data_IF_699346204191
#
_entry.id   IF_699346204191
#
_cell.length_a   1.000
_cell.length_b   1.000
_cell.length_c   1.000
_cell.angle_alpha   90.00
_cell.angle_beta   90.00
_cell.angle_gamma   90.00
#
_symmetry.space_group_name_H-M   'P 1'
#
loop_
_entity.id
_entity.type
_entity.pdbx_description
1 polymer ?
#
# COMPACT_ATOMS: atom_id res chain seq x y z
N UNK A 1 -1.75 -10.72 -5.76
CA UNK A 1 -0.31 -11.08 -4.82
C UNK A 1 -0.23 -9.91 -4.24
N UNK A 2 0.69 -10.45 -2.57
CA UNK A 2 1.17 -10.23 -2.16
C UNK A 2 2.18 -9.02 -3.35
N UNK A 3 2.58 -7.82 -3.37
CA UNK A 3 3.48 -7.36 -3.95
C UNK A 3 4.57 -7.58 -2.29
N UNK A 4 4.85 -8.90 -2.79
CA UNK A 4 6.38 -8.98 -1.89
C UNK A 4 7.56 -7.56 -2.82
N UNK A 5 7.69 -6.83 -1.64
CA UNK A 5 8.30 -5.94 -1.99
C UNK A 5 10.09 -6.35 -2.14
N UNK A 6 10.17 -7.30 -3.43
CA UNK A 6 11.39 -7.97 -3.51
C UNK A 6 11.83 -6.41 -4.49
N UNK A 7 12.14 -5.94 -3.90
CA UNK A 7 13.20 -4.28 -4.49
C UNK A 7 13.38 -3.90 -4.92
N UNK A 8 12.37 -3.76 -5.73
CA UNK A 8 12.99 -2.91 -7.18
C UNK A 8 13.74 -1.72 -6.74
N UNK A 9 14.77 -2.13 -6.85
CA UNK A 9 16.54 -1.26 -6.74
C UNK A 9 16.99 -0.69 -8.02
N UNK A 10 15.76 -0.32 -8.75
CA UNK A 10 16.03 0.56 -9.70
C UNK A 10 16.02 1.78 -9.41
N UNK A 11 15.69 2.07 -8.48
CA UNK A 11 16.21 3.36 -8.07
C UNK A 11 16.85 3.20 -6.79
N UNK A 12 18.32 3.59 -7.37
CA UNK A 12 19.52 3.66 -6.58
C UNK A 12 20.10 4.38 -5.50
N UNK A 13 19.42 3.73 -4.59
CA UNK A 13 20.05 4.41 -2.98
C UNK A 13 21.29 3.72 -2.68
N UNK A 14 22.17 4.95 -3.57
CA UNK A 14 23.41 4.12 -2.37
C UNK A 14 23.78 5.35 -1.52
N UNK A 15 23.22 5.15 -0.18
CA UNK A 15 23.42 5.78 0.81
C UNK A 15 24.54 5.00 2.28
N UNK A 16 25.07 5.72 2.48
CA UNK A 16 26.28 5.11 3.73
C UNK A 16 25.62 4.66 4.94
N UNK A 17 24.64 5.28 5.06
CA UNK A 17 23.87 4.84 6.41
C UNK A 17 22.75 3.50 5.73
N UNK A 18 22.83 2.34 6.94
CA UNK A 18 22.50 1.45 6.52
C UNK A 18 21.13 1.28 7.28
N UNK A 19 20.30 2.23 8.14
CA UNK A 19 19.05 2.12 8.07
C UNK A 19 18.03 2.88 7.16
N UNK A 20 18.69 4.31 6.74
CA UNK A 20 18.36 4.76 5.30
C UNK A 20 17.81 3.76 4.55
N UNK A 21 19.19 3.01 3.91
CA UNK A 21 18.66 1.93 3.04
C UNK A 21 17.73 0.74 3.66
N UNK A 22 17.39 0.62 4.64
CA UNK A 22 16.85 -0.43 4.61
C UNK A 22 14.75 -0.11 4.76
N UNK A 23 14.97 1.20 5.20
CA UNK A 23 13.66 2.15 5.00
C UNK A 23 13.00 2.22 3.95
N UNK A 24 14.41 2.07 3.22
CA UNK A 24 14.07 2.56 1.47
C UNK A 24 13.63 1.51 0.37
N UNK A 25 14.40 -0.04 1.14
CA UNK A 25 14.09 -0.98 0.56
C UNK A 25 13.02 -1.41 0.83
N UNK A 26 11.92 -1.38 1.64
CA UNK A 26 10.59 -1.51 1.42
C UNK A 26 9.72 -1.72 3.00
N UNK A 27 9.00 -2.22 3.50
CA UNK A 27 7.94 -2.40 4.72
C UNK A 27 8.72 -2.98 5.82
N UNK A 28 9.12 -1.88 6.42
CA UNK A 28 10.29 -1.77 7.72
C UNK A 28 9.53 -1.24 9.01
N UNK A 29 9.83 -1.39 9.75
CA UNK A 29 9.63 -0.89 11.25
C UNK A 29 10.68 -0.66 11.90
N UNK A 30 10.96 0.06 13.13
CA UNK A 30 11.58 -0.23 14.07
C UNK A 30 11.34 -0.58 15.56
N UNK A 31 12.32 -1.37 16.01
CA UNK A 31 12.21 -2.20 17.46
C UNK A 31 12.58 -0.96 18.25
N UNK A 32 12.86 -1.28 19.44
CA UNK A 32 12.44 -0.46 20.80
C UNK A 32 13.80 0.37 20.94
N UNK A 33 15.18 -0.32 20.24
CA UNK A 33 16.23 -0.08 20.37
C UNK A 33 16.34 1.24 19.29
N UNK A 34 15.60 1.05 18.34
CA UNK A 34 15.42 2.02 17.04
C UNK A 34 16.55 1.27 15.70
N UNK A 35 16.35 -0.34 15.51
CA UNK A 35 17.21 -0.38 14.80
C UNK A 35 16.11 -0.90 13.76
N UNK A 36 16.08 -0.67 12.27
CA UNK A 36 15.14 -1.47 11.02
C UNK A 36 14.45 -3.17 11.85
N UNK A 37 13.48 -3.18 11.36
CA UNK A 37 12.81 -4.52 11.37
C UNK A 37 12.13 -4.84 10.08
N UNK A 38 12.63 -5.69 9.68
CA UNK A 38 11.57 -6.34 8.20
C UNK A 38 10.29 -6.77 8.73
N UNK A 39 9.09 -6.07 8.31
CA UNK A 39 7.71 -7.45 8.80
C UNK A 39 6.77 -7.38 7.52
N UNK A 40 5.73 -7.68 7.19
CA UNK A 40 4.85 -7.62 6.83
C UNK A 40 4.31 -6.05 5.99
N UNK A 41 4.48 -5.79 5.27
CA UNK A 41 3.87 -4.73 4.82
C UNK A 41 2.29 -4.38 5.90
N UNK A 42 1.39 -4.92 5.70
CA UNK A 42 -0.10 -5.22 5.96
C UNK A 42 0.48 -5.18 7.38
N UNK A 43 1.26 -5.79 8.33
CA UNK A 43 1.72 -5.25 9.78
C UNK A 43 2.19 -3.88 9.99
N UNK A 44 2.86 -3.41 9.22
CA UNK A 44 3.52 -2.00 9.39
C UNK A 44 2.45 -0.81 9.96
N UNK A 45 1.69 -0.34 9.78
CA UNK A 45 0.46 0.61 10.08
C UNK A 45 0.24 0.23 11.86
N UNK A 46 -0.01 -1.32 12.03
CA UNK A 46 -0.40 -1.76 13.44
C UNK A 46 0.86 -1.26 14.38
N UNK A 47 1.52 -2.44 13.92
CA UNK A 47 2.87 -2.08 14.90
C UNK A 47 3.46 -0.28 15.38
N UNK A 48 3.26 0.47 14.33
CA UNK A 48 3.42 2.09 14.62
C UNK A 48 2.48 2.46 15.24
N UNK A 49 0.90 2.07 14.74
CA UNK A 49 0.07 2.73 15.75
C UNK A 49 0.07 2.61 16.91
N UNK A 50 0.05 0.96 17.86
CA UNK A 50 0.27 0.56 19.13
C UNK A 50 1.85 1.01 19.83
N UNK A 51 2.37 1.75 18.83
CA UNK A 51 4.05 2.54 19.83
C UNK A 51 4.72 0.96 19.71
N UNK A 52 4.82 0.19 19.47
CA UNK A 52 5.81 -1.11 19.75
C UNK A 52 6.61 -0.46 18.55
N UNK A 53 6.52 0.10 17.66
CA UNK A 53 7.50 0.99 16.45
C UNK A 53 7.12 2.26 16.99
N UNK A 54 8.01 3.04 16.76
CA UNK A 54 7.91 4.66 16.86
C UNK A 54 7.69 4.61 15.19
N UNK A 55 8.22 4.19 14.22
CA UNK A 55 8.51 5.07 12.60
C UNK A 55 8.22 3.42 11.98
N UNK A 56 7.82 3.30 10.68
CA UNK A 56 7.86 2.23 9.76
C UNK A 56 7.17 2.81 8.20
N UNK A 57 7.73 2.54 7.18
CA UNK A 57 7.00 2.29 6.35
C UNK A 57 6.55 1.46 5.58
N UNK A 58 5.40 2.12 4.75
CA UNK A 58 3.86 1.28 4.80
C UNK A 58 3.69 1.60 3.25
N UNK A 59 2.86 0.95 2.24
CA UNK A 59 2.49 1.52 1.19
C UNK A 59 0.94 2.28 1.38
N UNK A 60 0.46 3.43 0.79
CA UNK A 60 -0.07 4.05 0.47
C UNK A 60 -1.90 3.12 0.55
N UNK A 61 -1.56 2.40 -0.24
CA UNK A 61 -2.56 0.93 -0.10
C UNK A 61 -2.86 0.91 1.13
N UNK A 62 -2.10 -0.10 1.91
CA UNK A 62 -2.31 -0.26 2.88
C UNK A 62 -2.84 0.69 4.11
N UNK A 63 -2.22 1.85 4.08
CA UNK A 63 -2.49 3.30 4.89
C UNK A 63 -4.49 3.36 4.85
N UNK A 64 -4.32 3.37 3.62
CA UNK A 64 -6.33 3.84 2.83
C UNK A 64 -6.41 2.69 3.22
N UNK A 65 -6.52 1.30 3.31
CA UNK A 65 -7.20 0.03 3.57
C UNK A 65 -7.07 0.06 5.16
N UNK A 66 -6.48 0.35 6.17
CA UNK A 66 -6.34 0.58 7.27
C UNK A 66 -6.82 1.65 7.83
N UNK A 67 -7.56 2.69 7.40
CA UNK A 67 -7.67 4.23 7.84
C UNK A 67 -6.76 5.04 8.50
N UNK A 68 -5.83 4.80 8.68
CA UNK A 68 -4.91 5.77 9.13
C UNK A 68 -4.60 6.31 10.58
N UNK A 69 -5.83 5.61 11.57
CA UNK A 69 -6.15 6.39 12.74
C UNK A 69 -4.57 5.71 13.70
N UNK A 70 -4.61 6.86 15.07
CA UNK A 70 -3.24 7.19 15.21
C UNK A 70 -2.01 7.16 14.89
N UNK A 71 -2.12 7.56 13.43
CA UNK A 71 -0.61 7.58 12.34
C UNK A 71 -0.47 9.12 12.04
N UNK A 72 1.17 9.28 12.16
CA UNK A 72 1.08 10.35 11.17
C UNK A 72 1.77 9.94 9.83
N UNK A 73 1.38 10.80 8.64
CA UNK A 73 2.29 10.40 7.67
C UNK A 73 2.77 11.57 7.01
N UNK A 74 4.34 12.03 7.14
CA UNK A 74 4.62 13.12 7.34
C UNK A 74 5.05 13.43 5.88
N UNK A 75 5.69 12.09 5.23
CA UNK A 75 6.96 12.14 4.55
C UNK A 75 6.19 10.62 3.17
N UNK A 76 6.50 12.10 1.95
CA UNK A 76 5.95 10.33 0.91
C UNK A 76 7.41 10.22 0.05
N UNK A 77 7.37 9.29 -0.01
CA UNK A 77 9.23 8.40 -0.51
C UNK A 77 9.13 8.15 -1.79
N UNK A 78 7.53 8.58 -2.65
CA UNK A 78 8.07 8.58 -4.38
C UNK A 78 8.29 7.22 -4.80
N UNK A 79 8.31 6.30 -3.49
CA UNK A 79 8.99 4.80 -4.35
C UNK A 79 7.88 3.90 -4.24
N UNK A 80 7.76 2.28 -5.03
CA UNK A 80 7.11 1.30 -5.13
C UNK A 80 5.78 1.99 -5.96
N UNK A 81 6.22 2.52 -6.71
CA UNK A 81 4.72 3.66 -7.36
C UNK A 81 4.22 2.65 -8.71
N UNK A 82 2.58 2.40 -7.91
CA UNK A 82 2.23 1.55 -8.62
C UNK A 82 0.06 2.51 -8.97
N UNK A 83 -0.71 1.94 -9.19
CA UNK A 83 -2.19 2.44 -9.19
C UNK A 83 -2.97 1.10 -8.53
N UNK A 84 -4.00 2.09 -7.89
CA UNK A 84 -4.83 0.92 -7.46
C UNK A 84 -6.43 1.13 -8.36
N UNK A 85 -6.16 0.10 -8.94
CA UNK A 85 -7.49 -0.13 -9.69
C UNK A 85 -8.26 -1.33 -9.60
N UNK A 86 -9.84 -0.82 -10.15
CA UNK A 86 -11.01 -1.47 -10.96
C UNK A 86 -10.08 -2.47 -12.18
N UNK A 87 -10.27 -3.46 -12.35
CA UNK A 87 -10.25 -4.88 -13.16
C UNK A 87 -10.81 -6.12 -13.24
N UNK A 88 -11.23 -6.27 -14.50
CA UNK A 88 -11.86 -7.29 -15.01
C UNK A 88 -11.36 -7.92 -16.14
N UNK A 89 -12.87 -9.07 -17.09
CA UNK A 89 -12.68 -9.18 -18.11
C UNK A 89 -13.01 -7.93 -18.84
N UNK A 90 -12.65 -7.84 -20.42
CA UNK A 90 -12.19 -6.49 -21.07
C UNK A 90 -13.97 -6.35 -21.78
N UNK A 91 -14.71 -7.17 -22.00
CA UNK A 91 -15.93 -7.20 -22.31
C UNK A 91 -16.99 -8.50 -21.44
N UNK A 92 -16.74 -7.97 -20.37
CA UNK A 92 -17.79 -8.71 -19.53
C UNK A 92 -19.25 -7.79 -19.53
N UNK A 93 -20.03 -8.65 -20.15
CA UNK A 93 -21.85 -8.18 -19.67
C UNK A 93 -21.85 -7.43 -18.32
N UNK A 94 -23.24 -6.30 -17.91
CA UNK A 94 -23.45 -5.98 -17.05
C UNK A 94 -23.73 -7.24 -15.90
N UNK A 95 -23.75 -7.49 -14.90
CA UNK A 95 -24.12 -8.28 -14.41
C UNK A 95 -25.56 -8.61 -13.89
N UNK A 96 -26.30 -9.87 -13.74
CA UNK A 96 -27.73 -10.16 -13.29
C UNK A 96 -27.76 -9.44 -12.01
N UNK A 97 -27.77 -9.05 -11.56
CA UNK A 97 -27.75 -8.19 -10.03
C UNK A 97 -26.80 -7.28 -9.46
N UNK A 98 -26.52 -7.55 -8.38
CA UNK A 98 -25.35 -6.19 -7.65
C UNK A 98 -23.94 -7.24 -7.97
N UNK A 99 -23.41 -6.17 -8.45
CA UNK A 99 -21.86 -6.13 -9.04
C UNK A 99 -21.04 -6.84 -7.62
N UNK A 100 -20.43 -7.81 -8.20
CA UNK A 100 -19.39 -8.55 -7.14
C UNK A 100 -18.19 -8.64 -7.21
N UNK A 101 -17.23 -7.64 -6.15
CA UNK A 101 -16.06 -7.24 -6.15
C UNK A 101 -15.33 -8.15 -5.27
N UNK A 102 -14.70 -8.81 -5.95
CA UNK A 102 -13.47 -9.38 -5.43
C UNK A 102 -11.86 -8.55 -4.57
N UNK A 103 -11.48 -8.44 -3.82
CA UNK A 103 -10.58 -7.94 -3.23
C UNK A 103 -9.77 -7.89 -1.75
N UNK A 104 -8.58 -7.95 -1.54
CA UNK A 104 -7.84 -7.61 -0.72
C UNK A 104 -8.53 -6.18 0.21
N UNK A 105 -8.80 -5.05 -0.38
CA UNK A 105 -9.03 -3.51 -0.06
C UNK A 105 -10.26 -3.50 -0.15
N UNK A 106 -10.82 -3.91 1.09
CA UNK A 106 -12.39 -4.11 1.04
C UNK A 106 -12.94 -2.52 1.69
N UNK A 107 -11.91 -2.06 2.23
CA UNK A 107 -12.75 -0.11 3.01
C UNK A 107 -12.65 0.74 1.40
N UNK A 108 -11.10 0.39 0.89
CA UNK A 108 -11.21 1.08 -0.47
C UNK A 108 -11.93 1.02 -1.46
N UNK A 109 -12.32 -0.83 -1.69
CA UNK A 109 -13.52 -0.77 -2.53
C UNK A 109 -14.76 0.11 -2.41
N UNK A 110 -14.91 -0.21 -0.62
CA UNK A 110 -16.74 0.36 -0.28
C UNK A 110 -16.65 1.56 -0.38
N UNK A 111 -15.47 2.29 -0.08
CA UNK A 111 -15.60 3.72 -0.20
C UNK A 111 -15.62 4.18 -2.04
N UNK A 112 -14.64 4.11 -2.50
CA UNK A 112 -15.04 4.08 -4.19
C UNK A 112 -15.94 3.69 -4.69
N UNK A 113 -16.91 3.33 -4.79
CA UNK A 113 -18.14 2.43 -4.50
C UNK A 113 -19.49 3.12 -4.51
N UNK A 114 -18.97 3.44 -3.16
CA UNK A 114 -20.49 4.05 -2.08
C UNK A 114 -20.81 5.68 -2.94
N UNK A 115 -19.10 6.31 -3.18
CA UNK A 115 -18.64 7.62 -3.47
C UNK A 115 -19.66 7.91 -4.84
N UNK A 116 -19.42 6.22 -5.69
CA UNK A 116 -20.23 6.48 -7.09
C UNK A 116 -22.19 6.45 -6.97
N UNK A 117 -22.77 6.19 -5.86
CA UNK A 117 -24.04 5.77 -5.56
C UNK A 117 -23.97 4.09 -5.66
N UNK A 118 -23.07 3.01 -6.06
CA UNK A 118 -23.22 2.47 -6.84
C UNK A 118 -23.33 1.00 -5.47
N UNK A 119 -24.04 0.03 -5.25
CA UNK A 119 -24.23 -0.79 -4.29
C UNK A 119 -23.45 -2.11 -4.69
N UNK A 120 -22.69 -2.60 -3.86
CA UNK A 120 -21.61 -4.13 -4.36
C UNK A 120 -21.47 -4.55 -3.56
N UNK A 121 -21.68 -5.90 -3.72
CA UNK A 121 -20.92 -7.17 -2.80
C UNK A 121 -19.88 -7.28 -3.02
N UNK A 122 -19.13 -6.95 -1.61
CA UNK A 122 -17.79 -7.29 -1.82
C UNK A 122 -17.02 -8.68 -1.20
N UNK A 123 -16.30 -9.35 -1.84
CA UNK A 123 -15.88 -10.62 -1.52
C UNK A 123 -14.49 -10.35 -0.77
N UNK A 124 -14.44 -10.83 0.34
CA UNK A 124 -12.57 -10.48 0.89
C UNK A 124 -12.03 -11.21 0.59
N UNK A 125 -10.57 -11.25 -0.31
CA UNK A 125 -9.70 -12.19 -0.75
C UNK A 125 -8.41 -11.93 0.31
N UNK A 126 -7.35 -13.03 0.46
CA UNK A 126 -6.30 -12.25 0.85
C UNK A 126 -4.83 -12.61 -0.36
N UNK A 127 -5.54 -13.36 -1.78
CA UNK A 127 -4.28 -13.32 -3.07
C UNK A 127 -4.96 -13.60 -3.70
N UNK A 128 -4.66 -14.07 -4.99
CA UNK A 128 -4.71 -14.34 -6.45
C UNK A 128 -6.35 -13.94 -7.10
N UNK A 129 -6.48 -12.83 -6.79
CA UNK A 129 -7.55 -11.57 -6.85
C UNK A 129 -7.77 -12.25 -8.70
N UNK A 130 -6.81 -12.55 -9.43
CA UNK A 130 -7.11 -12.41 -11.19
C UNK A 130 -7.55 -13.51 -11.04
N UNK A 131 -7.94 -14.62 -10.08
CA UNK A 131 -8.96 -15.84 -10.48
C UNK A 131 -10.26 -16.07 -10.51
N UNK A 132 -10.43 -14.94 -9.62
CA UNK A 132 -11.85 -14.57 -9.57
C UNK A 132 -13.02 -14.53 -10.22
N UNK A 133 -12.42 -13.38 -10.95
CA UNK A 133 -13.43 -13.18 -12.55
C UNK A 133 -13.08 -14.53 -13.35
N UNK A 134 -11.68 -15.41 -13.51
CA UNK A 134 -11.81 -16.35 -14.14
C UNK A 134 -12.84 -17.84 -14.17
N UNK A 135 -13.25 -17.72 -12.60
CA UNK A 135 -14.17 -18.93 -12.01
C UNK A 135 -15.17 -17.85 -11.70
N UNK A 136 -15.53 -17.39 -11.83
CA UNK A 136 -17.08 -16.72 -11.67
C UNK A 136 -18.13 -16.38 -10.39
N UNK A 137 -16.56 -16.28 -9.60
CA UNK A 137 -16.72 -15.82 -7.80
C UNK A 137 -16.88 -14.30 -7.91
N UNK A 138 -16.02 -13.48 -8.51
CA UNK A 138 -16.75 -11.67 -9.34
C UNK A 138 -16.54 -11.63 -10.23
N UNK A 139 -17.23 -10.85 -10.27
CA UNK A 139 -17.57 -9.86 -11.92
C UNK A 139 -16.01 -9.03 -12.16
N UNK A 140 -15.75 -8.65 -10.81
CA UNK A 140 -14.59 -7.44 -11.19
C UNK A 140 -13.59 -7.64 -9.35
N UNK A 141 -12.40 -6.92 -9.74
CA UNK A 141 -11.44 -6.88 -8.84
C UNK A 141 -11.16 -5.74 -8.34
N UNK A 142 -11.25 -5.76 -7.22
CA UNK A 142 -10.08 -4.28 -6.79
C UNK A 142 -8.55 -4.34 -6.72
N UNK A 143 -7.68 -4.59 -7.04
CA UNK A 143 -6.47 -4.47 -6.88
C UNK A 143 -5.17 -3.60 -7.48
N UNK A 144 -3.59 -3.16 -6.59
CA UNK A 144 -2.73 -2.98 -7.23
C UNK A 144 -1.91 -3.06 -8.93
N UNK A 145 -2.27 -2.48 -10.09
CA UNK A 145 -1.48 -2.45 -10.92
C UNK A 145 -0.39 -1.56 -11.34
N UNK A 146 0.78 -2.05 -11.44
CA UNK A 146 1.55 -1.16 -11.72
C UNK A 146 2.06 -1.39 -13.50
N UNK A 147 2.57 -2.19 -14.11
CA UNK A 147 2.28 -2.51 -15.62
C UNK A 147 1.72 -2.55 -16.13
N UNK A 148 0.91 -3.84 -15.14
CA UNK A 148 -0.25 -4.55 -15.60
C UNK A 148 -0.28 -6.03 -16.41
N UNK A 149 0.76 -6.45 -16.85
CA UNK A 149 1.43 -7.63 -17.45
C UNK A 149 0.35 -9.18 -16.45
N UNK A 150 0.56 -8.60 -15.24
CA UNK A 150 -0.69 -9.70 -14.54
C UNK A 150 -1.94 -9.88 -14.33
N UNK A 151 -2.78 -9.00 -14.96
CA UNK A 151 -3.83 -8.62 -15.31
C UNK A 151 -3.96 -9.28 -16.70
N UNK A 152 -3.14 -9.11 -17.81
CA UNK A 152 -3.36 -9.25 -19.36
C UNK A 152 -2.78 -10.49 -19.33
N UNK A 153 -1.96 -11.04 -18.62
CA UNK A 153 -1.71 -12.95 -18.78
C UNK A 153 -3.06 -13.53 -17.87
N UNK A 154 -3.94 -13.32 -17.16
CA UNK A 154 -5.19 -13.75 -16.90
C UNK A 154 -6.30 -13.31 -17.53
N UNK A 155 -6.14 -12.33 -18.91
CA UNK A 155 -7.09 -11.71 -20.05
C UNK A 155 -7.71 -10.60 -18.74
N UNK A 156 -7.25 -10.49 -18.01
CA UNK A 156 -7.97 -9.12 -17.58
C UNK A 156 -7.69 -7.27 -17.84
N UNK A 157 -8.42 -6.45 -17.95
CA UNK A 157 -7.68 -5.36 -18.24
C UNK A 157 -8.16 -4.07 -16.82
N UNK A 158 -7.16 -3.24 -16.77
CA UNK A 158 -7.82 -2.28 -16.08
C UNK A 158 -8.80 -1.54 -16.10
N UNK A 159 -9.86 -0.84 -15.27
CA UNK A 159 -10.76 -0.23 -15.83
C UNK A 159 -11.22 0.82 -15.58
N UNK A 160 -11.11 1.09 -13.90
CA UNK A 160 -10.75 2.26 -13.47
C UNK A 160 -10.31 2.52 -12.50
N UNK A 161 -9.81 3.69 -12.66
CA UNK A 161 -8.57 4.28 -11.73
C UNK A 161 -9.14 4.82 -10.54
N UNK A 162 -8.89 4.54 -8.94
CA UNK A 162 -9.02 4.63 -7.83
C UNK A 162 -8.10 5.56 -6.93
N UNK A 163 -6.68 5.00 -7.08
CA UNK A 163 -5.73 6.00 -6.62
C UNK A 163 -4.43 5.24 -7.05
N UNK A 164 -3.68 6.56 -6.67
CA UNK A 164 -2.02 6.39 -7.34
C UNK A 164 -1.33 5.98 -5.83
N UNK A 165 -0.35 4.97 -5.79
CA UNK A 165 0.12 4.85 -4.40
C UNK A 165 1.54 4.63 -4.49
N UNK A 166 2.01 5.09 -3.56
CA UNK A 166 3.75 5.22 -3.37
C UNK A 166 3.93 4.86 -1.61
N UNK A 167 5.42 4.36 -1.30
CA UNK A 167 5.13 3.93 0.02
C UNK A 167 5.18 5.15 0.80
N UNK A 168 5.09 5.80 2.11
CA UNK A 168 4.79 6.34 2.64
C UNK A 168 5.56 6.70 4.04
N UNK A 169 6.64 7.00 4.43
CA UNK A 169 6.90 7.39 6.12
C UNK A 169 5.97 7.17 7.56
N UNK A 170 5.23 6.63 8.23
CA UNK A 170 4.47 6.88 9.33
C UNK A 170 5.36 6.85 10.53
N UNK A 171 4.95 7.75 11.63
CA UNK A 171 4.97 7.87 12.33
C UNK A 171 4.16 7.54 13.10
N UNK A 172 4.22 6.96 14.47
CA UNK A 172 3.32 7.30 15.98
C UNK A 172 3.32 8.25 16.51
N UNK A 173 1.93 8.96 16.55
CA UNK A 173 1.70 9.75 17.45
C UNK A 173 2.30 10.18 18.45
N UNK A 174 2.32 9.16 19.33
CA UNK A 174 2.94 9.53 20.37
C UNK A 174 4.25 9.81 20.49
N UNK A 175 4.98 9.12 20.04
CA UNK A 175 6.33 9.03 19.20
C UNK A 175 7.04 10.32 18.82
N UNK A 176 5.72 11.09 18.30
CA UNK A 176 6.37 12.28 17.55
C UNK A 176 6.02 13.05 18.50
N UNK A 177 5.30 13.17 19.46
CA UNK A 177 5.68 13.99 20.91
C UNK A 177 6.86 13.95 21.98
N UNK A 178 6.58 12.86 21.98
CA UNK A 178 7.23 12.48 23.33
C UNK A 178 9.20 12.24 23.14
N UNK A 179 9.17 11.46 21.88
CA UNK A 179 10.55 11.79 20.95
C UNK A 179 10.50 12.51 19.77
N UNK A 180 9.75 13.76 20.03
CA UNK A 180 10.27 14.99 19.06
C UNK A 180 12.05 14.79 18.13
N UNK A 181 12.50 15.44 18.97
CA UNK A 181 13.98 15.93 18.49
C UNK A 181 14.57 14.65 17.29
N UNK A 182 14.70 13.29 18.24
CA UNK A 182 15.24 12.14 17.30
C UNK A 182 14.21 11.81 16.35
N UNK A 183 13.12 11.87 16.63
CA UNK A 183 12.02 11.62 15.65
C UNK A 183 12.38 12.45 13.66
N UNK A 184 12.08 13.86 14.44
CA UNK A 184 12.52 14.88 13.65
C UNK A 184 13.88 15.34 12.98
N UNK A 185 14.21 14.71 13.50
CA UNK A 185 16.05 14.50 12.97
C UNK A 185 15.93 13.43 12.06
N UNK A 186 15.53 12.22 12.34
CA UNK A 186 15.06 11.39 11.26
C UNK A 186 14.41 11.76 10.08
N UNK A 187 13.29 11.91 10.30
CA UNK A 187 12.65 12.89 8.68
C UNK A 187 13.18 13.81 8.48
N UNK A 188 14.34 14.78 8.19
CA UNK A 188 15.32 15.97 7.74
C UNK A 188 15.81 14.71 7.11
N UNK A 189 16.53 14.12 7.87
CA UNK A 189 17.38 13.02 6.86
C UNK A 189 16.78 11.81 5.66
N UNK A 190 15.53 11.42 5.99
CA UNK A 190 14.62 10.82 4.81
C UNK A 190 14.39 11.90 3.90
N UNK A 191 13.96 13.25 4.14
CA UNK A 191 13.94 14.16 3.36
C UNK A 191 14.85 14.81 2.34
N UNK A 192 15.91 14.60 2.71
CA UNK A 192 16.77 14.91 2.23
C UNK A 192 17.37 13.84 0.91
N UNK A 193 17.21 12.65 1.53
CA UNK A 193 17.06 11.42 0.83
C UNK A 193 16.81 11.15 -0.36
N UNK A 194 15.50 11.64 -0.03
CA UNK A 194 14.10 11.12 -0.81
C UNK A 194 14.27 12.53 -2.38
N UNK A 195 14.72 13.98 -1.79
CA UNK A 195 14.98 14.74 -2.98
C UNK A 195 16.28 15.05 -3.56
N UNK A 196 17.33 13.76 -3.17
CA UNK A 196 18.47 13.65 -3.97
C UNK A 196 18.39 12.63 -4.92
N UNK A 197 17.10 11.62 -4.64
CA UNK A 197 16.70 10.68 -5.43
C UNK A 197 15.27 10.67 -6.61
N UNK A 198 14.75 11.93 -6.02
CA UNK A 198 13.44 12.03 -6.93
C UNK A 198 13.87 13.11 -8.37
#
# INVERSE_FOLDING_TARGET
ADITLEGNTSGGFSGSDPILTSFLAGATATDPGGNPVIIRATDVPTYVQYGAADLGVAGKDVLLEHGGEGLYEPLDLNIARCRMMVAGPAQAAAPDGRLRIATKYVNCARAFFAARGQQVEIIKLYGSMELAPLVGLADRIVDLVDTGNTLRANGLEPLEHMADISSRLIVNKASMKMKHERVKAFLDRMQEAVQQHA
#
